data_IF_096376017406
#
_entry.id   IF_096376017406
#
_cell.length_a   1.000
_cell.length_b   1.000
_cell.length_c   1.000
_cell.angle_alpha   90.00
_cell.angle_beta   90.00
_cell.angle_gamma   90.00
#
_symmetry.space_group_name_H-M   'P 1'
#
loop_
_entity.id
_entity.type
_entity.pdbx_description
1 polymer ?
#
# COMPACT_ATOMS: atom_id res chain seq x y z
N UNK A 1 7.75 -19.11 0.65
CA UNK A 1 7.64 -19.30 -0.60
C UNK A 1 5.94 -19.02 -1.47
N UNK A 2 5.06 -18.79 -0.17
CA UNK A 2 3.64 -18.65 -0.89
C UNK A 2 3.46 -17.15 -1.53
N UNK A 3 4.32 -16.20 -1.27
CA UNK A 3 4.31 -14.71 -1.88
C UNK A 3 5.31 -14.74 -2.90
N UNK A 4 6.11 -15.88 -3.35
CA UNK A 4 7.11 -16.07 -4.33
C UNK A 4 5.66 -16.33 -5.70
N UNK A 5 4.41 -16.65 -6.06
CA UNK A 5 3.89 -16.65 -7.07
C UNK A 5 3.51 -15.46 -7.25
N UNK A 6 2.96 -14.08 -5.97
CA UNK A 6 2.80 -12.70 -6.57
C UNK A 6 3.90 -12.09 -7.21
N UNK A 7 5.04 -12.20 -6.81
CA UNK A 7 5.95 -11.60 -7.41
C UNK A 7 6.31 -11.58 -8.53
N UNK A 8 6.29 -13.56 -9.24
CA UNK A 8 6.22 -13.75 -10.71
C UNK A 8 4.88 -13.12 -11.63
N UNK A 9 4.00 -13.01 -10.85
CA UNK A 9 2.96 -12.29 -11.51
C UNK A 9 3.05 -10.62 -11.69
N UNK A 10 3.39 -10.11 -10.69
CA UNK A 10 4.20 -8.26 -10.76
C UNK A 10 5.04 -8.54 -11.42
N UNK A 11 6.20 -9.66 -11.95
CA UNK A 11 7.32 -9.20 -12.66
C UNK A 11 6.68 -9.57 -13.89
N UNK A 12 5.81 -10.60 -14.24
CA UNK A 12 5.36 -10.39 -15.62
C UNK A 12 4.19 -9.80 -16.58
N UNK A 13 3.58 -8.53 -15.33
CA UNK A 13 2.48 -7.56 -15.51
C UNK A 13 3.89 -6.34 -15.84
N UNK A 14 4.61 -6.58 -14.81
CA UNK A 14 5.46 -5.41 -15.02
C UNK A 14 6.39 -5.37 -16.85
N UNK A 15 6.69 -6.52 -17.16
CA UNK A 15 7.17 -6.88 -18.76
C UNK A 15 5.79 -7.12 -19.22
N UNK A 16 5.01 -7.02 -19.65
CA UNK A 16 3.70 -7.32 -20.29
C UNK A 16 3.23 -5.99 -20.91
N UNK A 17 3.04 -5.58 -19.53
CA UNK A 17 2.18 -4.31 -19.37
C UNK A 17 2.63 -2.53 -19.29
N UNK A 18 3.87 -2.89 -18.48
CA UNK A 18 4.27 -1.47 -18.00
C UNK A 18 5.73 -1.26 -19.08
N UNK A 19 6.36 -1.93 -18.38
CA UNK A 19 7.80 -1.59 -18.81
C UNK A 19 7.97 -1.29 -21.01
N UNK A 20 7.26 -1.68 -21.64
CA UNK A 20 7.45 -1.11 -23.06
C UNK A 20 6.79 0.00 -23.63
N UNK A 21 5.45 0.40 -22.54
CA UNK A 21 4.11 1.59 -22.26
C UNK A 21 5.67 2.84 -21.68
N UNK A 22 6.43 2.58 -20.84
CA UNK A 22 7.19 3.40 -20.52
C UNK A 22 8.66 3.75 -21.25
N UNK A 23 8.87 2.58 -21.65
CA UNK A 23 10.42 2.83 -22.37
C UNK A 23 10.15 4.00 -23.41
N UNK A 24 8.91 3.46 -23.89
CA UNK A 24 8.45 4.78 -25.39
C UNK A 24 8.33 6.11 -24.89
N UNK A 25 7.76 6.30 -23.71
CA UNK A 25 7.80 7.81 -22.87
C UNK A 25 9.09 8.09 -22.88
N UNK A 26 10.48 7.27 -22.64
CA UNK A 26 11.31 8.32 -22.71
C UNK A 26 12.34 7.30 -21.08
N UNK A 27 13.43 7.41 -21.14
CA UNK A 27 14.70 6.78 -20.01
C UNK A 27 14.27 7.32 -18.91
N UNK A 28 14.06 8.78 -18.64
CA UNK A 28 13.44 8.91 -17.14
C UNK A 28 12.47 8.66 -17.05
N UNK A 29 11.23 8.45 -17.93
CA UNK A 29 9.92 8.03 -17.08
C UNK A 29 9.99 6.65 -17.16
N UNK A 30 10.65 5.87 -17.63
CA UNK A 30 10.69 4.80 -17.80
C UNK A 30 11.69 4.03 -15.70
N UNK A 31 12.35 4.89 -15.77
CA UNK A 31 12.94 4.83 -14.49
C UNK A 31 12.55 5.21 -13.15
N UNK A 32 11.93 6.48 -13.55
CA UNK A 32 10.66 6.58 -12.18
C UNK A 32 9.61 6.17 -11.67
N UNK A 33 8.89 5.45 -12.84
CA UNK A 33 7.77 4.58 -13.04
C UNK A 33 8.45 3.26 -12.26
N UNK A 34 9.50 2.42 -12.80
CA UNK A 34 9.81 1.54 -11.99
C UNK A 34 10.42 1.63 -10.67
N UNK A 35 10.77 2.45 -10.78
CA UNK A 35 11.23 3.08 -8.54
C UNK A 35 9.87 2.89 -8.09
N UNK A 36 9.59 3.35 -9.20
CA UNK A 36 7.21 3.51 -8.57
C UNK A 36 6.53 1.90 -8.05
N UNK A 37 7.08 1.58 -9.17
CA UNK A 37 6.25 0.43 -9.69
C UNK A 37 7.16 -0.93 -8.07
N UNK A 38 8.13 -0.81 -8.03
CA UNK A 38 9.16 -1.70 -7.10
C UNK A 38 8.50 -1.44 -5.64
N UNK A 39 8.45 -0.49 -5.72
CA UNK A 39 7.94 0.32 -4.60
C UNK A 39 6.46 -0.16 -3.78
N UNK A 40 5.89 0.25 -5.12
CA UNK A 40 4.40 -0.16 -4.30
C UNK A 40 4.33 -2.07 -4.84
N UNK A 41 4.90 -2.93 -5.43
CA UNK A 41 5.23 -4.04 -4.97
C UNK A 41 6.08 -4.54 -3.56
N UNK A 42 6.41 -3.89 -3.07
CA UNK A 42 6.95 -4.29 -1.82
C UNK A 42 6.13 -3.59 -1.06
N UNK A 43 5.20 -2.95 -0.79
CA UNK A 43 3.83 -2.27 0.20
C UNK A 43 3.17 -3.10 -0.02
N UNK A 44 2.83 -3.91 -1.06
CA UNK A 44 1.73 -4.92 -1.44
C UNK A 44 2.51 -6.04 -0.60
N UNK A 45 3.73 -6.21 -0.65
CA UNK A 45 4.11 -7.32 0.09
C UNK A 45 4.21 -7.31 1.66
N UNK A 46 4.21 -6.21 1.98
CA UNK A 46 4.51 -5.86 3.68
C UNK A 46 2.82 -5.78 3.92
N UNK A 47 1.61 -5.42 3.30
CA UNK A 47 0.32 -5.63 3.41
C UNK A 47 -0.65 -6.51 3.05
N UNK A 48 -0.48 -7.28 2.02
CA UNK A 48 -1.64 -8.08 1.31
C UNK A 48 -0.90 -9.57 0.65
N UNK A 49 0.36 -9.48 0.48
CA UNK A 49 1.20 -10.84 0.33
C UNK A 49 0.45 -11.95 1.44
N UNK A 50 0.26 -13.22 0.81
CA UNK A 50 0.20 -14.03 -0.51
C UNK A 50 -1.19 -13.41 -0.73
N UNK A 51 -1.28 -12.94 -1.97
CA UNK A 51 -3.01 -12.85 -2.37
C UNK A 51 -3.28 -13.99 -3.00
N UNK A 52 -2.59 -13.96 -4.06
CA UNK A 52 -2.92 -15.49 -5.29
C UNK A 52 -3.30 -16.32 -4.43
N UNK A 53 -2.86 -17.08 -2.89
CA UNK A 53 -2.75 -18.21 -2.44
C UNK A 53 -3.97 -17.69 -1.33
N UNK A 54 -4.31 -16.60 -1.12
CA UNK A 54 -5.56 -16.30 -0.56
C UNK A 54 -6.62 -16.34 -0.88
N UNK A 55 -7.02 -15.88 -2.19
CA UNK A 55 -8.25 -15.85 -3.39
C UNK A 55 -9.37 -16.63 -2.82
N UNK A 56 -9.00 -18.44 -3.44
CA UNK A 56 -9.85 -19.12 -2.90
C UNK A 56 -10.89 -19.04 -0.93
N UNK A 57 -10.31 -18.17 -0.22
CA UNK A 57 -10.77 -18.44 0.71
C UNK A 57 -11.09 -17.06 1.32
N UNK A 58 -11.15 -16.00 0.32
CA UNK A 58 -11.43 -14.84 1.07
C UNK A 58 -13.25 -14.53 1.32
N UNK A 59 -13.82 -15.59 0.96
CA UNK A 59 -15.04 -15.44 1.47
C UNK A 59 -15.52 -16.45 2.76
N UNK A 60 -14.23 -17.38 3.45
CA UNK A 60 -14.58 -18.44 4.47
C UNK A 60 -13.79 -17.40 5.97
N UNK A 61 -13.68 -15.93 6.14
CA UNK A 61 -13.84 -15.22 6.97
C UNK A 61 -14.94 -14.51 7.01
N UNK A 62 -14.68 -14.33 8.81
CA UNK A 62 -16.46 -13.19 9.00
C UNK A 62 -15.76 -11.79 8.97
N UNK A 63 -16.68 -11.11 8.15
CA UNK A 63 -16.46 -9.87 8.13
C UNK A 63 -16.30 -8.95 9.17
N UNK A 64 -15.32 -8.76 9.89
CA UNK A 64 -15.29 -7.57 10.97
C UNK A 64 -15.61 -6.01 10.95
N UNK A 65 -16.35 -5.62 11.50
CA UNK A 65 -16.70 -4.18 11.17
C UNK A 65 -15.30 -3.42 11.40
N UNK A 66 -14.92 -2.34 10.65
CA UNK A 66 -13.91 -1.47 10.93
C UNK A 66 -13.84 -0.57 12.31
N UNK A 67 -12.69 -0.69 12.70
CA UNK A 67 -12.47 0.32 14.38
C UNK A 67 -12.07 1.71 13.60
N UNK A 68 -13.17 2.48 14.06
CA UNK A 68 -13.41 4.08 13.65
C UNK A 68 -13.05 4.28 14.93
N UNK A 69 -12.71 4.26 15.96
CA UNK A 69 -12.37 5.04 16.99
C UNK A 69 -10.40 5.01 17.22
N UNK A 70 -10.24 6.36 16.83
CA UNK A 70 -9.05 6.79 16.87
C UNK A 70 -8.10 6.54 18.19
N UNK A 71 -6.98 5.63 18.11
CA UNK A 71 -5.73 5.30 19.04
C UNK A 71 -6.37 4.70 20.19
N UNK A 72 -7.24 3.73 19.90
CA UNK A 72 -8.17 3.03 20.98
C UNK A 72 -7.11 2.38 21.89
N UNK A 73 -6.10 1.66 20.75
CA UNK A 73 -5.17 0.76 21.78
C UNK A 73 -3.65 1.66 22.28
N UNK A 74 -3.98 2.77 22.00
CA UNK A 74 -2.64 3.69 22.79
C UNK A 74 -3.47 3.73 24.17
N UNK A 75 -4.56 3.84 24.38
CA UNK A 75 -5.44 4.51 25.52
C UNK A 75 -5.78 3.25 26.67
N UNK A 76 -5.54 1.69 25.72
CA UNK A 76 -5.66 0.50 26.20
C UNK A 76 -4.52 -0.34 26.58
N UNK A 77 -3.29 0.18 26.28
CA UNK A 77 -1.68 -0.11 26.69
C UNK A 77 -1.74 -1.29 25.80
N UNK A 78 -2.43 -1.88 24.74
CA UNK A 78 -2.31 -2.88 24.02
C UNK A 78 -1.15 -2.59 23.08
N UNK A 79 -1.06 -4.08 22.55
CA UNK A 79 0.25 -4.10 21.65
C UNK A 79 1.51 -3.27 21.44
N UNK A 80 1.95 -3.54 19.85
CA UNK A 80 3.48 -2.77 19.51
C UNK A 80 2.81 -1.14 18.78
N UNK A 81 1.29 -0.71 19.41
CA UNK A 81 1.02 0.42 18.50
C UNK A 81 1.95 1.60 18.14
N UNK A 82 3.07 1.82 18.78
CA UNK A 82 4.43 2.85 18.24
C UNK A 82 4.64 2.48 17.20
N UNK A 83 4.95 1.25 16.75
CA UNK A 83 5.82 0.12 16.25
C UNK A 83 5.00 0.32 14.72
N UNK A 84 3.65 0.16 14.90
CA UNK A 84 2.80 0.08 13.63
C UNK A 84 2.76 1.70 13.00
N UNK A 85 2.54 2.72 14.08
CA UNK A 85 2.62 4.20 13.62
C UNK A 85 3.46 4.30 13.01
N UNK A 86 4.84 3.85 13.59
CA UNK A 86 6.30 4.18 12.89
C UNK A 86 6.35 3.25 11.54
N UNK A 87 6.08 1.98 11.22
CA UNK A 87 6.31 1.60 10.62
C UNK A 87 5.07 1.98 9.24
N UNK A 88 4.06 2.45 9.15
CA UNK A 88 2.64 2.77 8.57
C UNK A 88 3.21 4.18 7.84
N UNK A 89 3.78 5.20 8.93
CA UNK A 89 4.42 6.28 8.36
C UNK A 89 5.32 6.30 7.64
N UNK A 90 6.76 5.63 8.02
CA UNK A 90 7.77 5.02 6.95
C UNK A 90 7.83 4.17 6.08
N UNK A 91 6.63 3.26 5.79
CA UNK A 91 6.14 2.82 4.61
C UNK A 91 5.79 3.60 3.61
N UNK A 92 5.06 4.54 3.97
CA UNK A 92 4.27 5.76 3.02
C UNK A 92 5.33 6.92 2.65
N UNK A 93 6.00 7.40 3.16
CA UNK A 93 7.05 8.20 2.69
C UNK A 93 7.02 8.39 1.34
N UNK A 94 8.32 7.27 0.77
CA UNK A 94 8.80 6.88 -0.60
C UNK A 94 7.38 7.63 -1.34
N UNK A 95 6.02 7.00 -1.00
CA UNK A 95 5.17 7.28 -2.14
C UNK A 95 4.50 9.05 -1.91
N UNK A 96 4.53 9.41 -0.78
CA UNK A 96 4.62 10.97 -1.24
C UNK A 96 5.72 11.47 -1.94
N UNK A 97 7.13 10.98 -1.91
CA UNK A 97 8.20 11.53 -2.28
C UNK A 97 7.87 10.93 -4.29
N UNK A 98 7.60 10.26 -4.16
CA UNK A 98 7.57 9.36 -5.89
C UNK A 98 6.35 9.80 -6.54
N UNK A 99 5.18 9.68 -5.76
CA UNK A 99 4.09 10.38 -6.16
C UNK A 99 4.47 11.20 -7.40
N UNK A 100 4.61 12.84 -7.05
CA UNK A 100 5.07 13.89 -7.67
C UNK A 100 5.78 13.56 -8.93
N UNK A 101 7.00 12.83 -8.52
CA UNK A 101 7.58 12.62 -9.58
C UNK A 101 7.36 11.86 -11.01
N UNK A 102 6.49 10.56 -10.64
CA UNK A 102 5.88 10.48 -11.60
C UNK A 102 4.63 10.76 -12.89
N UNK A 103 4.11 11.97 -11.60
CA UNK A 103 3.06 12.55 -12.09
C UNK A 103 3.95 13.85 -13.32
N UNK A 104 3.39 13.89 -15.11
CA UNK A 104 4.13 15.12 -15.32
C UNK A 104 3.36 16.37 -15.07
N UNK A 105 2.12 16.23 -14.78
CA UNK A 105 1.87 17.66 -14.12
C UNK A 105 2.11 17.85 -12.24
N UNK A 106 2.26 19.42 -12.38
CA UNK A 106 2.39 19.78 -11.02
C UNK A 106 1.38 19.43 -9.99
N UNK A 107 1.96 18.63 -9.02
CA UNK A 107 0.62 17.78 -7.83
C UNK A 107 1.49 18.90 -6.52
N UNK A 108 -0.06 19.35 -6.23
CA UNK A 108 -0.16 20.04 -5.04
C UNK A 108 -0.53 18.86 -3.42
N UNK A 109 0.02 19.58 -2.58
CA UNK A 109 0.10 18.81 -1.27
C UNK A 109 -1.40 18.07 -1.09
N UNK A 110 -2.36 18.17 -1.68
CA UNK A 110 -4.01 17.62 -1.66
C UNK A 110 -4.11 16.95 -2.80
N UNK A 111 -3.65 16.85 -3.85
CA UNK A 111 -3.13 15.58 -4.35
C UNK A 111 -2.57 14.69 -3.71
N UNK A 112 -1.79 14.51 -2.88
CA UNK A 112 -0.31 13.63 -2.23
C UNK A 112 -1.11 13.22 -1.56
N UNK A 113 -2.12 13.70 -0.61
CA UNK A 113 -2.86 13.27 0.68
C UNK A 113 -3.96 12.57 0.26
N UNK A 114 -4.89 12.86 -1.28
CA UNK A 114 -5.48 11.95 -1.40
C UNK A 114 -5.35 10.83 -2.14
N UNK A 115 -4.41 10.76 -2.85
CA UNK A 115 -3.29 9.81 -3.29
C UNK A 115 -3.19 8.45 -2.58
N UNK A 116 -2.78 9.20 -1.79
CA UNK A 116 -1.78 8.20 -0.30
C UNK A 116 -3.13 7.67 0.45
N UNK A 117 -4.67 8.59 0.98
CA UNK A 117 -5.64 7.90 1.17
C UNK A 117 -6.25 7.08 0.22
N UNK A 118 -6.10 7.27 -0.74
CA UNK A 118 -7.06 6.19 -1.38
C UNK A 118 -5.94 5.19 -1.92
N UNK A 119 -4.71 5.05 -1.32
CA UNK A 119 -3.66 3.89 -1.27
C UNK A 119 -4.10 2.86 -0.28
N UNK A 120 -4.55 4.05 0.90
CA UNK A 120 -4.31 3.34 2.36
C UNK A 120 -5.54 2.55 2.66
N UNK A 121 -6.90 3.61 1.87
CA UNK A 121 -7.68 3.06 2.29
C UNK A 121 -8.10 1.87 1.48
N UNK A 122 -7.47 1.72 0.40
CA UNK A 122 -7.29 0.20 -0.39
C UNK A 122 -6.88 -0.96 0.09
N UNK A 123 -6.02 -0.45 0.61
CA UNK A 123 -5.15 -1.77 1.59
C UNK A 123 -5.84 -2.52 2.52
N UNK A 124 -6.24 -1.21 3.47
CA UNK A 124 -6.95 -1.49 4.97
C UNK A 124 -8.70 -1.99 4.33
N UNK A 125 -9.32 -2.06 3.12
CA UNK A 125 -10.38 -2.68 2.80
C UNK A 125 -9.71 -4.20 2.65
N UNK A 126 -8.93 -4.35 1.33
CA UNK A 126 -8.31 -5.73 1.19
C UNK A 126 -7.77 -6.66 2.13
N UNK A 127 -7.18 -6.06 3.34
CA UNK A 127 -6.03 -7.18 4.35
C UNK A 127 -7.25 -7.68 5.10
N UNK A 128 -7.97 -7.84 5.47
CA UNK A 128 -8.75 -8.32 6.31
C UNK A 128 -9.75 -9.58 5.08
N UNK A 129 -10.01 -9.33 3.99
CA UNK A 129 -10.08 -10.07 2.96
C UNK A 129 -9.08 -11.31 2.85
N UNK A 130 -7.90 -11.07 2.90
CA UNK A 130 -6.88 -11.66 2.15
C UNK A 130 -6.13 -12.08 3.50
N UNK A 131 -5.55 -11.54 4.86
CA UNK A 131 -5.08 -12.21 5.95
C UNK A 131 -5.92 -12.40 6.86
N UNK A 132 -7.57 -12.62 7.17
CA UNK A 132 -8.51 -12.76 8.33
C UNK A 132 -8.54 -12.76 9.56
N UNK A 133 -7.28 -11.89 9.79
CA UNK A 133 -6.89 -12.01 10.86
C UNK A 133 -6.64 -10.48 11.51
N UNK A 134 -6.56 -9.40 10.86
CA UNK A 134 -6.61 -8.16 11.09
C UNK A 134 -7.88 -7.25 10.51
N UNK A 135 -7.91 -6.65 11.61
CA UNK A 135 -9.39 -5.80 11.33
C UNK A 135 -9.08 -4.70 10.93
N UNK A 136 -9.74 -3.86 10.22
CA UNK A 136 -9.71 -2.35 9.71
C UNK A 136 -9.52 -1.73 10.91
N UNK A 137 -8.20 -0.62 10.88
CA UNK A 137 -7.99 0.36 11.65
C UNK A 137 -8.09 1.51 10.86
N UNK A 138 -8.51 2.95 11.56
CA UNK A 138 -8.20 3.98 11.34
C UNK A 138 -7.32 4.26 11.25
N UNK A 139 -6.52 4.21 12.29
CA UNK A 139 -5.04 4.63 13.04
C UNK A 139 -4.34 4.55 11.81
N UNK A 140 -4.46 3.37 10.67
CA UNK A 140 -3.75 2.80 9.99
C UNK A 140 -3.43 4.10 8.65
N UNK A 141 -5.03 4.11 8.34
CA UNK A 141 -5.26 5.36 7.32
C UNK A 141 -4.45 6.74 7.84
N UNK A 142 -5.08 7.26 9.01
CA UNK A 142 -4.33 8.19 9.29
C UNK A 142 -2.79 8.53 9.29
N UNK A 143 -2.30 7.22 9.49
CA UNK A 143 -0.85 7.07 9.78
C UNK A 143 -0.33 7.18 8.20
N UNK A 144 -0.82 6.76 7.63
CA UNK A 144 -0.07 6.42 6.14
C UNK A 144 -0.37 7.39 5.64
N UNK A 145 -1.18 8.32 5.74
CA UNK A 145 -1.30 9.55 5.66
C UNK A 145 -0.30 10.46 5.49
N UNK A 146 -0.61 10.57 7.17
CA UNK A 146 0.63 11.24 7.51
C UNK A 146 1.99 11.49 6.99
N UNK A 147 2.44 9.97 6.56
CA UNK A 147 3.75 9.21 6.16
C UNK A 147 3.39 10.27 4.71
N UNK A 148 2.90 10.13 3.92
CA UNK A 148 2.57 10.34 2.27
C UNK A 148 2.47 12.08 2.28
N UNK A 149 2.52 12.90 3.47
CA UNK A 149 2.74 14.61 3.50
C UNK A 149 3.96 14.65 3.69
N UNK A 150 5.01 13.78 4.50
CA UNK A 150 6.29 14.37 4.03
C UNK A 150 7.11 13.88 3.61
#
# INVERSE_FOLDING_TARGET
MRELFDFIVLFFIYIFVFYRKWEVQGKDVLFINTIMYIYLSFVLYLTLMPILVSLPFIFNHPYELMNLVPFVDVTNGRGDFIRQVVLNIVMTIPFGFLLPLVREKKINLLNVIFYTFLLSLGIEILQPFINGVRSYDINDIITNVTGGMI
#
